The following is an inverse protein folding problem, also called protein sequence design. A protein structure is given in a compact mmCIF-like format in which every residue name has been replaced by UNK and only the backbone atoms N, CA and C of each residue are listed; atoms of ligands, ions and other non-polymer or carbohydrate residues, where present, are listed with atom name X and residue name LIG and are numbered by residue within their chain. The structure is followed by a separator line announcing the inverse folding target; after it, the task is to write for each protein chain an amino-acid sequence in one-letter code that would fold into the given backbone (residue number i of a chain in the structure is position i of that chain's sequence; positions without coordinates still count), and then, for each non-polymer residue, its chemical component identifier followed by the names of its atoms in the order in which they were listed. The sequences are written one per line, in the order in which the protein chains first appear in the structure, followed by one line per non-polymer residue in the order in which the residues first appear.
data_IF_513459070756
#
_entry.id   IF_513459070756
#
_cell.length_a   1.000
_cell.length_b   1.000
_cell.length_c   1.000
_cell.angle_alpha   90.00
_cell.angle_beta   90.00
_cell.angle_gamma   90.00
#
_symmetry.space_group_name_H-M   'P 1'
#
loop_
_entity.id
_entity.type
_entity.pdbx_description
1 polymer ?
#
# COMPACT_ATOMS: atom_id res chain seq x y z
N UNK A 1 8.74 21.76 5.55
CA UNK A 1 9.01 21.31 7.23
C UNK A 1 9.70 20.10 7.41
N UNK A 2 10.29 20.92 8.31
CA UNK A 2 11.37 20.23 9.29
C UNK A 2 11.16 18.80 9.84
N UNK A 3 11.55 17.49 9.28
CA UNK A 3 11.04 16.50 9.97
C UNK A 3 11.21 16.08 11.19
N UNK A 4 10.74 16.26 12.63
CA UNK A 4 11.01 16.81 13.67
C UNK A 4 11.99 15.26 13.87
N UNK A 5 13.09 15.41 14.60
CA UNK A 5 14.22 13.95 14.84
C UNK A 5 13.38 13.44 15.76
N UNK A 6 13.24 12.24 15.50
CA UNK A 6 12.55 11.36 16.52
C UNK A 6 13.33 11.31 17.75
N UNK A 7 12.52 10.84 18.97
CA UNK A 7 13.30 11.22 20.05
C UNK A 7 13.58 9.50 20.54
N UNK A 8 14.93 9.47 20.89
CA UNK A 8 15.05 7.55 21.28
C UNK A 8 13.91 7.17 21.94
N UNK A 9 13.63 5.84 21.61
CA UNK A 9 12.13 5.51 21.74
C UNK A 9 10.82 5.63 20.85
N UNK A 10 11.28 6.42 19.85
CA UNK A 10 10.15 7.30 18.96
C UNK A 10 9.88 5.82 18.11
N UNK A 11 8.76 5.33 17.26
CA UNK A 11 8.27 4.74 16.58
C UNK A 11 7.75 5.13 15.20
N UNK A 12 8.51 4.84 14.12
CA UNK A 12 8.38 5.07 12.65
C UNK A 12 6.72 4.89 12.22
N UNK A 13 5.45 6.21 11.96
CA UNK A 13 4.81 5.41 11.32
C UNK A 13 4.55 5.65 10.12
N UNK A 14 4.09 4.75 9.29
CA UNK A 14 3.91 4.95 7.75
C UNK A 14 2.29 4.22 7.60
N UNK A 15 1.94 5.20 5.91
CA UNK A 15 0.39 3.91 6.16
C UNK A 15 0.42 4.23 4.24
N UNK A 16 -0.46 2.93 3.81
CA UNK A 16 0.15 3.10 2.40
C UNK A 16 -1.18 1.85 2.08
N UNK A 17 -0.89 1.39 0.84
CA UNK A 17 -2.12 1.22 0.30
C UNK A 17 -1.90 -0.75 -0.67
N UNK A 18 -2.66 -0.92 -0.59
CA UNK A 18 -2.97 -2.28 -1.44
C UNK A 18 -3.61 -1.58 -3.11
N UNK A 19 -2.96 -1.36 -3.87
CA UNK A 19 -3.85 -0.63 -4.77
C UNK A 19 -4.41 -1.10 -6.26
N UNK A 20 -5.91 -1.79 -6.58
CA UNK A 20 -6.00 -2.54 -6.91
C UNK A 20 -6.75 -2.10 -8.47
N UNK A 21 -6.79 -2.04 -9.51
CA UNK A 21 -7.38 -2.41 -10.66
C UNK A 21 -8.13 -3.99 -11.29
N UNK A 22 -9.02 -3.19 -12.09
CA UNK A 22 -9.97 -4.68 -12.87
C UNK A 22 -9.14 -4.47 -14.15
N UNK A 23 -8.53 -5.36 -15.04
CA UNK A 23 -8.47 -5.84 -16.20
C UNK A 23 -8.92 -6.76 -16.72
N UNK A 24 -8.27 -7.00 -17.95
CA UNK A 24 -9.19 -8.56 -18.93
C UNK A 24 -8.34 -9.58 -18.53
N UNK A 25 -7.42 -9.70 -17.47
CA UNK A 25 -6.87 -10.17 -17.10
C UNK A 25 -7.52 -11.11 -15.67
N UNK A 26 -8.03 -10.26 -15.16
CA UNK A 26 -8.52 -9.78 -13.43
C UNK A 26 -8.60 -8.97 -12.52
N UNK A 27 -7.92 -9.18 -11.19
CA UNK A 27 -7.54 -7.71 -10.72
C UNK A 27 -5.90 -7.92 -10.71
N UNK A 28 -5.77 -6.71 -10.81
CA UNK A 28 -4.22 -6.32 -10.75
C UNK A 28 -3.98 -5.37 -9.63
N UNK A 29 -2.37 -5.75 -8.76
CA UNK A 29 -2.11 -4.71 -7.60
C UNK A 29 -0.65 -3.82 -8.38
N UNK A 30 -1.09 -2.85 -7.91
CA UNK A 30 0.33 -1.56 -8.42
C UNK A 30 1.28 -1.98 -7.25
N UNK A 31 2.46 -2.14 -7.91
CA UNK A 31 3.71 -2.17 -6.87
C UNK A 31 4.56 -0.86 -7.61
N UNK A 32 5.63 -0.49 -6.67
CA UNK A 32 6.55 0.61 -6.99
C UNK A 32 7.44 0.06 -7.03
N UNK A 33 8.51 1.23 -7.92
CA UNK A 33 10.19 0.81 -7.90
C UNK A 33 10.91 1.95 -7.28
N UNK A 34 11.23 1.90 -6.28
CA UNK A 34 12.15 2.69 -5.95
C UNK A 34 13.90 2.80 -6.28
N UNK A 35 14.09 3.68 -6.75
CA UNK A 35 15.17 4.10 -7.51
C UNK A 35 16.87 4.01 -6.34
N UNK A 36 16.31 4.66 -5.26
CA UNK A 36 17.36 4.95 -4.37
C UNK A 36 17.56 3.49 -3.50
N UNK A 37 17.33 2.02 -3.31
CA UNK A 37 17.03 0.99 -3.08
C UNK A 37 16.91 -0.04 -3.84
N UNK A 38 16.57 0.39 -5.35
CA UNK A 38 16.47 -0.81 -6.32
C UNK A 38 15.27 -1.86 -6.12
N UNK A 39 14.69 -1.48 -5.53
CA UNK A 39 13.77 -1.87 -4.99
C UNK A 39 11.91 -1.97 -5.41
N UNK A 40 11.41 -3.32 -5.54
CA UNK A 40 10.10 -3.15 -5.78
C UNK A 40 9.28 -3.42 -4.38
N UNK A 41 8.24 -2.46 -4.23
CA UNK A 41 7.26 -2.39 -2.51
C UNK A 41 5.94 -2.13 -3.30
N UNK A 42 5.31 -2.04 -1.95
CA UNK A 42 3.51 -1.72 -2.02
C UNK A 42 3.77 0.39 -1.73
N UNK A 43 2.98 0.74 -2.24
CA UNK A 43 3.32 2.35 -2.05
C UNK A 43 2.96 2.68 -0.50
N UNK A 44 3.41 3.69 -0.32
CA UNK A 44 3.20 4.02 1.45
C UNK A 44 4.73 5.28 1.57
N UNK A 45 3.99 6.21 3.01
CA UNK A 45 5.20 6.90 3.77
C UNK A 45 4.48 7.10 4.74
N UNK A 46 5.44 8.29 5.22
CA UNK A 46 5.24 8.37 6.89
C UNK A 46 4.49 9.29 7.10
N UNK A 47 3.73 9.23 8.25
CA UNK A 47 2.70 10.39 8.70
C UNK A 47 3.15 11.78 9.46
N UNK A 48 2.29 12.36 8.58
CA UNK A 48 2.64 13.93 8.83
C UNK A 48 1.96 14.08 10.34
N UNK A 49 2.30 15.20 11.08
CA UNK A 49 1.68 15.85 12.11
C UNK A 49 0.45 16.10 11.90
N UNK A 50 -0.71 15.23 13.09
CA UNK A 50 -1.84 15.58 12.85
C UNK A 50 -3.22 14.80 11.87
N UNK A 51 -2.16 14.19 11.17
CA UNK A 51 -2.53 13.13 10.27
C UNK A 51 -3.52 12.06 10.67
N UNK A 52 -4.72 11.94 9.73
CA UNK A 52 -4.90 9.87 10.29
C UNK A 52 -4.00 9.21 9.27
N UNK A 53 -4.24 8.21 9.82
CA UNK A 53 -3.22 6.79 9.40
C UNK A 53 -4.48 6.83 7.34
N UNK A 54 -5.39 6.85 7.56
CA UNK A 54 -6.42 6.89 6.47
C UNK A 54 -5.69 7.95 5.44
N UNK A 55 -5.56 9.00 5.54
CA UNK A 55 -5.50 10.37 5.11
C UNK A 55 -3.68 9.92 4.40
N UNK A 56 -3.10 9.60 5.35
CA UNK A 56 -1.38 9.31 5.16
C UNK A 56 -1.90 8.30 4.42
N UNK A 57 -2.72 7.17 4.19
CA UNK A 57 -2.51 6.28 3.37
C UNK A 57 -3.04 6.90 2.04
N UNK A 58 -4.19 7.49 1.57
CA UNK A 58 -4.30 8.24 0.27
C UNK A 58 -3.21 8.93 0.04
N UNK A 59 -2.94 10.21 0.83
CA UNK A 59 -2.06 11.32 0.29
C UNK A 59 -0.55 10.73 -0.46
N UNK A 60 0.03 9.45 0.56
CA UNK A 60 0.97 8.57 -0.10
C UNK A 60 0.61 8.18 -1.21
N UNK A 61 -0.34 7.33 -1.41
CA UNK A 61 -0.31 6.59 -2.73
C UNK A 61 -0.44 7.72 -3.75
N UNK A 62 -1.53 8.79 -3.32
CA UNK A 62 -1.51 9.68 -4.85
C UNK A 62 0.13 10.28 -5.33
N UNK A 63 0.58 10.48 -4.06
CA UNK A 63 2.08 11.47 -4.75
C UNK A 63 3.28 10.21 -5.09
N UNK A 64 3.15 9.35 -4.58
CA UNK A 64 3.94 8.30 -4.86
C UNK A 64 3.51 7.65 -6.31
N UNK A 65 2.16 7.58 -6.91
CA UNK A 65 1.75 7.01 -8.58
C UNK A 65 1.10 8.01 -9.07
N UNK A 66 0.68 8.99 -8.66
CA UNK A 66 -0.50 9.79 -9.22
C UNK A 66 -1.66 9.30 -9.66
N UNK A 67 -2.09 8.23 -8.97
CA UNK A 67 -3.22 7.53 -9.25
C UNK A 67 -3.88 8.19 -8.21
N UNK A 68 -5.71 8.44 -8.69
CA UNK A 68 -6.47 8.97 -7.81
C UNK A 68 -7.44 7.74 -7.31
N UNK A 69 -7.38 7.55 -6.16
CA UNK A 69 -7.99 6.01 -5.10
C UNK A 69 -8.75 6.39 -4.58
N UNK A 70 -10.05 5.67 -4.32
CA UNK A 70 -10.63 5.55 -2.96
C UNK A 70 -10.36 4.49 -1.95
N UNK A 71 -10.44 5.19 -0.86
CA UNK A 71 -10.26 4.07 0.20
C UNK A 71 -11.23 2.99 0.53
N UNK A 72 -10.47 1.71 0.54
CA UNK A 72 -11.23 0.85 1.22
C UNK A 72 -11.35 0.19 2.60
N UNK A 73 -11.36 -0.83 2.94
CA UNK A 73 -11.26 -1.33 4.04
C UNK A 73 -9.66 -1.96 4.34
N UNK A 74 -9.61 -2.09 5.78
CA UNK A 74 -7.68 -2.20 6.04
C UNK A 74 -7.68 -3.48 5.32
N UNK A 75 -6.64 -3.70 4.96
CA UNK A 75 -5.39 -5.04 4.72
C UNK A 75 -4.94 -5.55 4.91
N UNK A 76 -3.90 -4.83 6.00
CA UNK A 76 -3.03 -5.72 7.10
C UNK A 76 -1.97 -4.76 7.62
N UNK A 77 -0.62 -4.99 8.48
CA UNK A 77 0.04 -4.35 8.83
C UNK A 77 1.50 -4.86 8.21
N UNK A 78 2.56 -4.44 8.83
CA UNK A 78 3.55 -5.13 9.09
C UNK A 78 4.99 -4.15 10.31
N UNK A 79 5.66 -4.38 10.85
CA UNK A 79 6.54 -3.60 11.47
C UNK A 79 8.23 -4.22 11.88
N UNK A 80 9.27 -3.41 11.43
CA UNK A 80 10.57 -4.11 11.85
C UNK A 80 11.53 -2.64 11.92
N UNK A 81 12.23 -3.03 12.11
CA UNK A 81 13.74 -2.23 12.74
C UNK A 81 13.99 -1.70 11.61
N UNK A 82 14.33 -0.24 11.46
CA UNK A 82 15.27 1.00 10.61
C UNK A 82 16.29 0.87 11.37
N UNK A 83 17.69 1.76 10.92
CA UNK A 83 18.78 2.29 11.27
C UNK A 83 18.69 2.93 12.79
N UNK A 84 17.61 3.75 12.52
CA UNK A 84 16.69 4.94 13.34
C UNK A 84 15.86 4.31 14.76
N UNK A 85 15.45 3.53 13.87
CA UNK A 85 13.91 3.26 15.08
C UNK A 85 12.68 2.23 14.44
N UNK A 86 12.19 1.25 15.46
CA UNK A 86 10.98 0.90 14.84
C UNK A 86 10.20 1.41 13.61
N UNK A 87 9.69 0.70 13.15
CA UNK A 87 8.90 1.38 12.26
C UNK A 87 7.40 0.11 12.14
N UNK A 88 6.55 1.19 12.11
CA UNK A 88 5.27 0.14 11.98
C UNK A 88 4.64 0.70 10.50
N UNK A 89 3.80 0.26 10.11
CA UNK A 89 3.02 0.60 8.45
C UNK A 89 1.85 -0.45 8.43
N UNK A 90 0.82 0.60 7.85
CA UNK A 90 -0.41 -0.12 8.11
C UNK A 90 -1.03 0.31 6.63
N UNK A 91 -1.69 -0.70 6.20
CA UNK A 91 -2.42 -0.77 4.73
C UNK A 91 -3.17 -0.94 4.56
N UNK A 92 -4.12 -0.20 3.68
CA UNK A 92 -5.82 0.15 3.09
C UNK A 92 -5.88 -0.37 1.91
N UNK A 93 -6.62 -1.20 1.53
CA UNK A 93 -7.47 -1.67 0.26
C UNK A 93 -7.78 -0.10 -0.19
N UNK A 94 -7.51 -0.49 -1.57
CA UNK A 94 -7.27 1.30 -2.36
C UNK A 94 -8.09 0.28 -4.09
N UNK A 95 -8.97 1.26 -4.59
CA UNK A 95 -9.57 1.03 -5.33
C UNK A 95 -9.09 2.22 -6.78
N UNK A 96 -8.33 2.15 -8.09
CA UNK A 96 -7.91 3.63 -8.78
C UNK A 96 -9.41 3.82 -9.40
N UNK A 97 -9.54 5.09 -9.27
CA UNK A 97 -10.87 5.77 -10.07
C UNK A 97 -9.87 6.78 -10.91
N UNK A 98 -10.48 6.38 -12.41
CA UNK A 98 -9.65 6.76 -13.13
C UNK A 98 -8.57 6.29 -14.09
N UNK A 99 -7.78 7.39 -14.21
CA UNK A 99 -6.49 6.97 -15.07
C UNK A 99 -5.58 5.91 -14.22
N UNK A 100 -5.20 5.00 -15.02
CA UNK A 100 -4.25 3.83 -14.07
C UNK A 100 -2.82 3.93 -14.58
N UNK A 101 -2.09 5.02 -15.86
CA UNK A 101 -0.93 5.46 -15.69
C UNK A 101 -0.35 5.99 -14.46
N UNK A 102 1.16 5.58 -14.61
CA UNK A 102 1.69 6.15 -13.42
C UNK A 102 2.20 7.51 -13.78
N UNK A 103 2.28 8.67 -12.49
CA UNK A 103 1.90 10.40 -12.76
C UNK A 103 2.85 10.60 -11.22
N UNK A 104 3.61 9.91 -10.68
CA UNK A 104 4.01 10.31 -9.47
C UNK A 104 5.04 11.59 -9.40
N UNK A 105 5.13 12.20 -8.29
CA UNK A 105 5.30 13.35 -8.39
C UNK A 105 7.02 13.60 -8.46
N UNK A 106 7.46 12.60 -7.52
CA UNK A 106 8.69 12.49 -6.87
C UNK A 106 9.80 11.30 -7.35
N UNK A 107 10.17 11.37 -8.61
CA UNK A 107 10.71 10.25 -9.05
C UNK A 107 12.18 9.91 -8.21
N UNK A 108 12.77 10.71 -7.84
CA UNK A 108 13.63 10.35 -6.92
C UNK A 108 13.56 9.44 -5.77
N UNK A 109 12.17 9.28 -5.34
CA UNK A 109 11.38 8.45 -4.70
C UNK A 109 11.04 7.20 -5.19
N UNK A 110 10.18 7.62 -6.12
CA UNK A 110 9.16 6.41 -7.00
C UNK A 110 9.42 6.86 -8.38
N UNK A 111 9.57 5.96 -9.46
CA UNK A 111 10.39 6.18 -10.94
C UNK A 111 9.82 5.33 -11.76
N UNK A 112 8.60 4.59 -11.36
CA UNK A 112 8.09 3.57 -12.09
C UNK A 112 6.96 2.85 -11.57
N UNK A 113 6.22 2.41 -12.34
CA UNK A 113 4.85 1.52 -11.19
C UNK A 113 4.61 0.44 -12.38
N UNK A 114 4.04 -0.92 -11.79
CA UNK A 114 3.68 -2.21 -12.60
C UNK A 114 2.51 -2.74 -11.95
N UNK A 115 1.28 -2.60 -12.99
CA UNK A 115 0.42 -3.28 -12.43
C UNK A 115 0.37 -5.21 -12.61
N UNK A 116 0.17 -5.52 -11.52
CA UNK A 116 0.74 -7.38 -11.97
C UNK A 116 -0.46 -8.03 -11.24
N UNK A 117 -1.08 -9.48 -12.08
CA UNK A 117 -1.89 -10.20 -10.98
C UNK A 117 -1.04 -10.46 -9.27
N UNK A 118 -2.16 -10.83 -8.41
CA UNK A 118 -1.47 -11.62 -7.20
C UNK A 118 -0.78 -12.41 -7.13
N UNK A 119 -0.02 -13.03 -8.09
CA UNK A 119 0.92 -14.33 -7.73
C UNK A 119 2.03 -13.90 -8.10
N UNK A 120 2.21 -12.90 -9.36
CA UNK A 120 3.39 -12.33 -9.94
C UNK A 120 3.41 -11.25 -9.05
N UNK A 121 2.57 -10.36 -8.42
CA UNK A 121 3.18 -9.29 -7.46
C UNK A 121 3.98 -9.88 -6.42
N UNK A 122 3.18 -10.94 -5.70
CA UNK A 122 4.19 -11.58 -4.54
C UNK A 122 5.78 -11.82 -5.10
N UNK A 123 5.63 -12.56 -6.90
CA UNK A 123 7.29 -13.10 -6.52
C UNK A 123 8.30 -11.70 -6.61
N UNK A 124 7.34 -10.48 -7.14
CA UNK A 124 7.70 -9.40 -7.68
C UNK A 124 8.39 -8.31 -6.22
N UNK A 125 7.76 -8.44 -5.35
CA UNK A 125 7.73 -7.74 -3.97
C UNK A 125 9.10 -7.85 -3.34
N UNK A 126 10.19 -7.17 -3.17
CA UNK A 126 11.32 -7.17 -2.56
C UNK A 126 11.10 -7.79 -1.08
N UNK A 127 10.44 -7.39 0.01
CA UNK A 127 10.43 -7.84 1.04
C UNK A 127 9.42 -8.41 1.50
N UNK A 128 9.87 -9.14 2.12
CA UNK A 128 9.09 -10.95 2.79
C UNK A 128 7.71 -9.92 3.48
N UNK A 129 8.09 -9.45 4.44
CA UNK A 129 7.15 -8.46 4.81
C UNK A 129 5.79 -7.86 4.13
N UNK A 130 6.33 -7.78 3.24
CA UNK A 130 5.16 -6.87 1.99
C UNK A 130 4.91 -8.06 1.45
N UNK A 131 5.24 -9.20 1.08
CA UNK A 131 4.70 -10.20 0.54
C UNK A 131 3.70 -11.14 1.90
N UNK A 132 4.08 -10.51 2.49
CA UNK A 132 3.11 -11.44 3.49
C UNK A 132 1.55 -10.32 3.45
N UNK A 133 2.00 -9.12 4.19
CA UNK A 133 0.64 -8.24 3.76
C UNK A 133 -0.07 -8.55 2.39
N UNK A 134 0.41 -8.50 1.55
CA UNK A 134 -0.24 -8.51 0.24
C UNK A 134 -1.18 -9.84 0.27
N UNK A 135 -0.55 -11.12 0.94
CA UNK A 135 -1.18 -12.39 1.39
C UNK A 135 -2.18 -12.54 2.44
N UNK A 136 -2.23 -11.81 3.23
CA UNK A 136 -3.03 -11.26 4.04
C UNK A 136 -4.60 -10.46 3.56
N UNK A 137 -3.80 -9.50 3.04
CA UNK A 137 -5.01 -8.69 2.56
C UNK A 137 -5.84 -9.58 1.64
N UNK A 138 -5.17 -10.08 0.15
CA UNK A 138 -6.00 -10.98 -0.52
C UNK A 138 -6.54 -11.88 0.54
N UNK A 139 -6.56 -12.72 1.69
CA UNK A 139 -7.24 -13.82 2.28
C UNK A 139 -8.12 -13.22 2.80
N UNK A 140 -7.91 -11.55 3.28
CA UNK A 140 -9.28 -10.87 4.01
C UNK A 140 -10.28 -10.45 3.34
N UNK A 141 -10.28 -9.70 2.54
CA UNK A 141 -10.86 -9.73 1.12
C UNK A 141 -12.12 -11.07 0.68
N UNK A 142 -11.36 -11.98 0.47
CA UNK A 142 -12.10 -13.55 0.31
C UNK A 142 -12.99 -13.56 1.27
N UNK A 143 -12.79 -13.42 2.34
CA UNK A 143 -13.36 -13.92 3.61
C UNK A 143 -14.57 -12.86 3.84
N UNK A 144 -14.43 -11.56 3.74
CA UNK A 144 -15.18 -10.40 3.66
C UNK A 144 -16.36 -11.12 2.45
N UNK A 145 -15.41 -11.27 0.97
CA UNK A 145 -16.68 -11.62 -0.03
C UNK A 145 -17.80 -12.41 0.31
N UNK A 146 -17.22 -14.04 0.83
CA UNK A 146 -17.49 -15.09 1.24
C UNK A 146 -18.53 -14.89 2.81
N UNK A 147 -18.96 -14.23 3.39
CA UNK A 147 -19.61 -13.84 4.57
C UNK A 147 -20.36 -12.99 3.77
N UNK A 148 -20.41 -11.88 3.28
CA UNK A 148 -21.60 -11.53 2.33
C UNK A 148 -22.58 -12.00 1.40
N UNK A 149 -21.84 -13.09 0.52
CA UNK A 149 -22.70 -14.39 0.04
C UNK A 149 -23.53 -14.52 0.91
N UNK A 150 -23.03 -14.97 2.10
CA UNK A 150 -23.89 -16.10 2.99
C UNK A 150 -25.12 -15.35 3.49
N UNK A 151 -24.94 -13.95 3.58
CA UNK A 151 -26.09 -13.42 4.25
C UNK A 151 -27.27 -13.14 3.08
N UNK A 152 -26.57 -12.71 2.02
CA UNK A 152 -27.70 -12.87 0.74
C UNK A 152 -28.24 -14.08 0.38
N UNK A 153 -28.01 -15.29 0.36
CA UNK A 153 -28.88 -16.15 0.80
C UNK A 153 -29.52 -16.94 1.77
N UNK A 154 -29.36 -16.30 2.73
CA UNK A 154 -30.22 -16.89 4.03
C UNK A 154 -31.39 -15.83 3.67
N UNK A 155 -32.03 -15.47 3.52
CA UNK A 155 -33.23 -14.19 3.13
C UNK A 155 -34.23 -15.53 2.72
#
# INVERSE_FOLDING_TARGET
MARKDLARGDVILAAGGLVWRKSARGREIALVHRPKYDDWTLPKGKLSAGESWQDCAVREVEEETGLEVRLGGFAGSCSYLTKRAPKIVLFWHMEVEGSTRFAGERLDEVDALEWLGVDEARRRLTHRRERRVLAEGVAGARRSNAARGRRISGQ
#
